data_IF_675106369864
#
_entry.id   IF_675106369864
#
_cell.length_a   1.000
_cell.length_b   1.000
_cell.length_c   1.000
_cell.angle_alpha   90.00
_cell.angle_beta   90.00
_cell.angle_gamma   90.00
#
_symmetry.space_group_name_H-M   'P 1'
#
loop_
_entity.id
_entity.type
_entity.pdbx_description
1 polymer ?
#
# COMPACT_ATOMS: atom_id res chain seq x y z
N UNK A 1 3.06 -48.27 7.40
CA UNK A 1 3.76 -47.68 6.31
C UNK A 1 4.03 -45.90 6.10
N UNK A 2 5.55 -45.44 5.88
CA UNK A 2 5.32 -43.94 5.47
C UNK A 2 5.28 -43.92 4.27
N UNK A 3 4.23 -43.07 3.49
CA UNK A 3 3.79 -42.98 2.27
C UNK A 3 5.06 -42.45 1.71
N UNK A 4 5.32 -42.88 0.21
CA UNK A 4 6.38 -42.25 -0.48
C UNK A 4 5.77 -40.55 -0.51
N UNK A 5 7.08 -40.44 -0.03
CA UNK A 5 7.29 -38.35 -0.46
C UNK A 5 7.72 -38.29 -2.10
N UNK A 6 6.24 -37.32 -2.01
CA UNK A 6 6.06 -37.17 -3.38
C UNK A 6 7.58 -36.04 -3.74
N UNK A 7 7.99 -36.64 -4.99
CA UNK A 7 9.19 -36.25 -4.91
C UNK A 7 9.19 -34.69 -6.02
N UNK A 8 10.61 -33.71 -5.83
CA UNK A 8 10.56 -32.40 -5.99
C UNK A 8 11.57 -32.22 -7.60
N UNK A 9 10.82 -31.79 -8.41
CA UNK A 9 11.12 -31.47 -9.68
C UNK A 9 12.16 -30.59 -10.08
N UNK A 10 13.32 -30.11 -10.43
CA UNK A 10 13.97 -28.81 -10.85
C UNK A 10 14.54 -28.72 -11.92
N UNK A 11 14.42 -27.94 -12.98
CA UNK A 11 14.83 -27.87 -14.23
C UNK A 11 16.22 -27.33 -13.54
N UNK A 12 17.54 -27.64 -14.89
CA UNK A 12 19.03 -27.33 -14.96
C UNK A 12 18.59 -25.73 -14.33
N UNK A 13 17.76 -25.04 -15.21
CA UNK A 13 18.15 -23.41 -15.38
C UNK A 13 17.67 -22.94 -13.66
N UNK A 14 16.29 -23.56 -13.32
CA UNK A 14 15.59 -23.81 -12.13
C UNK A 14 16.86 -23.70 -10.58
N UNK A 15 17.74 -25.23 -11.05
CA UNK A 15 18.51 -25.17 -10.28
C UNK A 15 19.95 -24.51 -10.26
N UNK A 16 20.36 -23.88 -10.96
CA UNK A 16 21.74 -22.65 -11.16
C UNK A 16 20.88 -21.43 -10.64
N UNK A 17 19.76 -21.42 -10.65
CA UNK A 17 19.20 -20.07 -9.50
C UNK A 17 19.25 -19.98 -8.50
N UNK A 18 18.53 -21.21 -7.75
CA UNK A 18 18.48 -21.77 -6.68
C UNK A 18 19.87 -21.86 -5.90
N UNK A 19 21.01 -22.40 -6.62
CA UNK A 19 22.37 -22.53 -6.37
C UNK A 19 22.75 -21.06 -6.48
N UNK A 20 22.65 -20.22 -7.12
CA UNK A 20 23.00 -18.95 -7.16
C UNK A 20 22.38 -18.28 -5.92
N UNK A 21 21.38 -18.44 -5.29
CA UNK A 21 20.52 -18.15 -4.33
C UNK A 21 21.23 -18.00 -3.11
N UNK A 22 21.73 -19.55 -2.99
CA UNK A 22 22.01 -19.94 -1.51
C UNK A 22 23.32 -19.18 -1.58
N UNK A 23 24.28 -19.67 -2.43
CA UNK A 23 25.61 -18.93 -2.59
C UNK A 23 25.60 -16.93 -2.69
N UNK A 24 24.85 -16.13 -2.47
CA UNK A 24 24.46 -14.86 -2.58
C UNK A 24 25.04 -14.52 -1.09
N UNK A 25 25.45 -13.95 -0.36
CA UNK A 25 26.19 -13.30 1.01
C UNK A 25 24.70 -12.59 1.32
N UNK A 26 24.10 -11.51 0.66
CA UNK A 26 23.02 -11.17 0.88
C UNK A 26 21.67 -11.68 0.59
N UNK A 27 21.81 -12.86 0.29
CA UNK A 27 20.22 -13.85 0.68
C UNK A 27 19.83 -14.19 2.22
N UNK A 28 18.70 -13.09 2.57
CA UNK A 28 17.58 -13.55 3.66
C UNK A 28 17.95 -15.00 3.85
N UNK A 29 18.36 -15.10 4.94
CA UNK A 29 18.47 -16.70 5.66
C UNK A 29 17.68 -17.60 5.74
N UNK A 30 16.43 -17.11 6.05
CA UNK A 30 14.78 -17.82 5.50
C UNK A 30 14.28 -18.34 4.40
N UNK A 31 15.10 -17.78 3.22
CA UNK A 31 14.73 -18.03 1.65
C UNK A 31 15.69 -18.72 1.47
N UNK A 32 17.08 -18.71 2.01
CA UNK A 32 18.49 -19.84 1.75
C UNK A 32 18.27 -20.98 2.19
N UNK A 33 17.25 -21.13 3.71
CA UNK A 33 16.88 -22.10 4.63
C UNK A 33 15.68 -22.93 3.63
N UNK A 34 14.99 -22.01 2.90
CA UNK A 34 13.52 -23.15 1.76
C UNK A 34 14.49 -22.98 0.62
N UNK A 35 15.49 -22.58 0.06
CA UNK A 35 15.89 -22.95 -1.28
C UNK A 35 17.06 -24.25 -0.90
N UNK A 36 17.26 -24.24 -0.08
CA UNK A 36 18.01 -25.55 0.58
C UNK A 36 17.60 -26.75 0.76
N UNK A 37 16.48 -26.60 1.53
CA UNK A 37 15.08 -27.86 0.98
C UNK A 37 14.73 -28.04 -0.09
N UNK A 38 14.37 -27.31 -0.95
CA UNK A 38 14.41 -27.65 -2.36
C UNK A 38 14.80 -28.38 -3.44
N UNK A 39 16.25 -27.62 -3.18
CA UNK A 39 17.49 -28.35 -3.68
C UNK A 39 17.80 -30.30 -2.70
N UNK A 40 18.11 -30.22 -1.97
CA UNK A 40 18.28 -31.59 -0.85
C UNK A 40 16.90 -32.54 -1.55
N UNK A 41 15.57 -32.11 -1.49
CA UNK A 41 14.27 -32.96 -2.11
C UNK A 41 14.80 -32.99 -3.63
N UNK A 42 14.84 -32.47 -4.12
CA UNK A 42 15.55 -32.93 -5.60
C UNK A 42 16.22 -33.83 -5.90
N UNK A 43 17.48 -33.51 -4.82
CA UNK A 43 18.92 -34.76 -4.96
C UNK A 43 18.56 -36.22 -4.14
N UNK A 44 16.72 -36.66 -4.18
CA UNK A 44 16.08 -37.09 -3.53
C UNK A 44 15.92 -37.64 -2.08
N UNK A 45 16.69 -36.46 -1.37
CA UNK A 45 16.83 -36.90 0.11
C UNK A 45 15.49 -36.60 0.51
N UNK A 46 14.87 -37.61 1.52
CA UNK A 46 13.38 -37.60 2.06
C UNK A 46 13.29 -36.27 2.98
N UNK A 47 11.89 -36.37 3.35
CA UNK A 47 12.02 -35.09 4.03
C UNK A 47 12.37 -34.89 5.50
N UNK A 48 12.36 -36.04 6.25
CA UNK A 48 12.58 -36.20 7.41
C UNK A 48 14.04 -36.00 7.71
N UNK A 49 14.91 -36.97 6.54
CA UNK A 49 16.46 -36.60 6.58
C UNK A 49 16.58 -34.87 5.95
N UNK A 50 15.99 -34.40 5.35
CA UNK A 50 16.22 -32.64 5.14
C UNK A 50 16.09 -32.29 6.27
N UNK A 51 14.39 -32.43 7.21
CA UNK A 51 14.33 -31.89 8.28
C UNK A 51 15.61 -31.63 9.40
N UNK A 52 16.00 -32.69 9.76
CA UNK A 52 17.08 -33.24 10.42
C UNK A 52 18.28 -32.42 10.25
N UNK A 53 18.69 -32.10 8.77
CA UNK A 53 19.91 -31.57 8.28
C UNK A 53 19.85 -29.71 8.38
N UNK A 54 18.79 -29.35 8.45
CA UNK A 54 18.32 -28.20 8.44
C UNK A 54 17.73 -27.49 9.68
N UNK A 55 17.08 -28.74 10.76
CA UNK A 55 17.23 -28.20 11.91
C UNK A 55 15.78 -27.69 11.89
N UNK A 56 14.36 -28.30 11.47
CA UNK A 56 13.21 -27.66 11.55
C UNK A 56 12.29 -28.57 11.10
N UNK A 57 10.93 -28.37 11.50
CA UNK A 57 9.83 -29.63 11.71
C UNK A 57 9.70 -30.23 10.38
N UNK A 58 9.43 -31.59 10.15
CA UNK A 58 9.17 -32.27 8.66
C UNK A 58 8.43 -31.39 8.01
N UNK A 59 7.06 -31.00 8.36
CA UNK A 59 6.14 -30.47 7.81
C UNK A 59 6.10 -28.87 7.10
N UNK A 60 7.64 -28.00 7.83
CA UNK A 60 8.10 -26.99 6.92
C UNK A 60 8.91 -27.65 5.58
N UNK A 61 8.80 -28.15 5.51
CA UNK A 61 10.14 -28.97 4.69
C UNK A 61 9.00 -29.62 3.48
N UNK A 62 7.64 -30.03 3.91
CA UNK A 62 6.62 -30.75 3.14
C UNK A 62 5.90 -29.36 2.18
N UNK A 63 5.68 -28.41 3.64
CA UNK A 63 5.06 -26.76 2.99
C UNK A 63 5.66 -26.52 1.95
N UNK A 64 6.84 -26.17 1.88
CA UNK A 64 7.64 -25.79 0.73
C UNK A 64 8.07 -26.73 -0.57
N UNK A 65 8.03 -27.48 -0.48
CA UNK A 65 8.23 -28.82 -1.30
C UNK A 65 6.97 -28.79 -2.18
N UNK A 66 5.70 -29.17 -1.54
CA UNK A 66 4.16 -28.91 -1.95
C UNK A 66 4.12 -26.95 -2.57
N UNK A 67 4.59 -25.81 -2.01
CA UNK A 67 4.64 -25.06 -2.85
C UNK A 67 5.40 -24.91 -4.18
N UNK A 68 6.44 -25.42 -4.13
CA UNK A 68 7.57 -25.45 -5.34
C UNK A 68 6.90 -26.29 -6.10
N UNK A 69 5.99 -27.43 -6.15
CA UNK A 69 5.25 -28.02 -6.76
C UNK A 69 4.19 -27.07 -7.42
N UNK A 70 3.05 -26.74 -6.90
CA UNK A 70 2.42 -25.91 -7.46
C UNK A 70 3.22 -24.74 -8.16
N UNK A 71 4.10 -24.40 -7.99
CA UNK A 71 5.08 -23.04 -8.26
C UNK A 71 6.61 -23.17 -8.65
N UNK A 72 7.12 -24.00 -9.55
CA UNK A 72 8.32 -23.98 -9.15
C UNK A 72 9.58 -22.64 -10.37
N UNK A 73 9.14 -21.07 -9.53
CA UNK A 73 10.09 -20.40 -9.44
C UNK A 73 10.49 -19.49 -8.21
N UNK A 74 11.75 -18.97 -8.19
CA UNK A 74 12.48 -18.59 -6.86
C UNK A 74 11.36 -18.21 -6.04
N UNK A 75 10.81 -16.71 -7.01
CA UNK A 75 10.23 -15.86 -6.20
C UNK A 75 8.94 -16.68 -5.00
N UNK A 76 8.21 -18.08 -5.74
CA UNK A 76 7.71 -18.64 -4.60
C UNK A 76 7.91 -19.12 -3.38
N UNK A 77 9.15 -19.17 -3.38
CA UNK A 77 9.86 -19.48 -2.09
C UNK A 77 10.01 -18.42 -1.23
N UNK A 78 9.36 -16.62 -1.32
CA UNK A 78 9.20 -15.67 -0.84
C UNK A 78 7.91 -16.00 0.45
N UNK A 79 8.06 -14.92 1.19
CA UNK A 79 6.46 -15.07 2.08
C UNK A 79 5.66 -13.91 1.60
N UNK A 80 4.61 -14.48 1.56
CA UNK A 80 3.57 -13.57 0.81
C UNK A 80 3.30 -12.27 1.60
N UNK A 81 3.06 -11.08 1.25
CA UNK A 81 2.51 -10.26 1.41
C UNK A 81 1.96 -10.48 3.07
N UNK A 82 2.14 -9.71 4.08
CA UNK A 82 1.36 -10.30 5.71
C UNK A 82 0.14 -9.31 5.36
N UNK A 83 -1.15 -10.17 5.31
CA UNK A 83 -2.59 -9.11 5.32
C UNK A 83 -2.64 -8.49 5.86
N UNK A 84 -1.75 -7.68 7.45
CA UNK A 84 -2.15 -6.89 7.96
C UNK A 84 -3.28 -6.80 9.01
N UNK A 85 -3.50 -5.62 9.77
CA UNK A 85 -5.11 -5.56 10.57
C UNK A 85 -5.73 -5.17 9.58
N UNK A 86 -7.28 -5.58 9.46
CA UNK A 86 -8.02 -5.44 8.36
C UNK A 86 -8.04 -3.64 8.83
N UNK A 87 -8.46 -2.95 7.69
CA UNK A 87 -8.66 -1.35 7.45
C UNK A 87 -9.52 -1.41 8.77
N UNK A 88 -9.86 -0.23 9.70
CA UNK A 88 -10.48 -0.21 10.67
C UNK A 88 -12.14 0.80 9.51
N UNK A 89 -11.41 1.93 8.85
CA UNK A 89 -12.28 2.55 8.00
C UNK A 89 -12.72 1.47 6.77
N UNK A 90 -14.07 1.18 6.83
CA UNK A 90 -14.81 0.54 5.44
C UNK A 90 -14.21 1.00 4.40
N UNK A 91 -14.93 0.65 3.11
CA UNK A 91 -14.87 0.80 1.89
C UNK A 91 -15.70 2.21 1.34
N UNK A 92 -16.98 1.97 2.41
CA UNK A 92 -18.02 2.94 1.82
C UNK A 92 -17.87 4.65 2.46
N UNK A 93 -17.53 4.35 3.97
CA UNK A 93 -17.15 5.79 4.44
C UNK A 93 -15.68 6.43 3.55
N UNK A 94 -14.64 5.73 3.29
CA UNK A 94 -13.83 5.97 2.36
C UNK A 94 -14.52 6.65 1.13
N UNK A 95 -15.32 5.81 0.47
CA UNK A 95 -15.67 6.76 -0.48
C UNK A 95 -16.36 8.20 0.08
N UNK A 96 -16.99 8.10 0.71
CA UNK A 96 -18.03 9.27 1.08
C UNK A 96 -16.81 10.64 1.19
N UNK A 97 -15.48 9.59 2.25
CA UNK A 97 -15.21 11.27 2.55
C UNK A 97 -13.94 11.77 0.92
N UNK A 98 -13.91 11.13 0.26
CA UNK A 98 -13.56 11.30 -1.34
C UNK A 98 -14.63 11.49 -2.07
N UNK A 99 -15.53 11.47 -1.79
CA UNK A 99 -17.16 12.64 -2.60
C UNK A 99 -16.89 13.72 -1.88
N UNK A 100 -17.00 14.00 -0.12
CA UNK A 100 -16.90 14.92 -0.21
C UNK A 100 -15.60 16.01 -0.01
N UNK A 101 -14.26 15.19 -0.42
CA UNK A 101 -13.42 16.04 -0.08
C UNK A 101 -12.96 16.58 -2.20
N UNK A 102 -14.26 16.09 -3.20
CA UNK A 102 -14.30 16.33 -4.72
C UNK A 102 -14.88 17.62 -4.96
N UNK A 103 -16.26 17.60 -3.56
CA UNK A 103 -17.21 18.26 -3.98
C UNK A 103 -16.74 20.24 -3.58
N UNK A 104 -17.70 21.03 -3.74
CA UNK A 104 -17.36 22.11 -3.12
C UNK A 104 -17.54 22.14 -1.85
N UNK A 105 -17.26 22.91 -1.10
CA UNK A 105 -17.85 23.12 0.73
C UNK A 105 -19.23 24.22 0.28
N UNK A 106 -19.80 24.32 -0.59
CA UNK A 106 -21.31 24.94 -0.95
C UNK A 106 -21.91 24.98 0.43
N UNK A 107 -22.36 25.77 1.20
CA UNK A 107 -23.26 26.11 2.19
C UNK A 107 -23.15 25.22 3.35
N UNK A 108 -21.96 24.81 3.49
CA UNK A 108 -21.55 24.51 4.81
C UNK A 108 -20.79 25.43 5.66
N UNK A 109 -21.32 25.47 6.73
CA UNK A 109 -21.38 27.07 8.36
C UNK A 109 -19.84 26.81 8.68
N UNK A 110 -19.06 26.42 7.68
CA UNK A 110 -17.23 26.33 8.17
C UNK A 110 -17.26 27.95 7.92
N UNK A 111 -16.15 28.54 8.66
CA UNK A 111 -15.93 30.07 8.50
C UNK A 111 -14.64 30.25 7.43
N UNK A 112 -15.39 30.85 6.40
CA UNK A 112 -13.59 31.01 5.42
C UNK A 112 -13.36 30.58 4.40
N UNK A 113 -14.16 29.41 3.90
CA UNK A 113 -13.47 28.54 2.97
C UNK A 113 -14.04 28.19 1.60
N UNK A 114 -13.74 28.51 0.36
CA UNK A 114 -13.86 28.06 -1.07
C UNK A 114 -12.77 26.83 -0.87
N UNK A 115 -12.60 26.03 -0.17
CA UNK A 115 -11.76 24.62 -0.04
C UNK A 115 -11.91 23.79 1.45
N UNK A 116 -12.49 23.02 0.87
CA UNK A 116 -11.93 21.61 2.30
C UNK A 116 -11.10 21.51 3.07
N UNK A 117 -10.97 21.94 4.25
CA UNK A 117 -9.86 20.89 5.05
C UNK A 117 -10.01 19.83 5.70
N UNK A 118 -9.28 19.51 6.22
CA UNK A 118 -9.22 17.84 7.14
C UNK A 118 -10.38 18.10 8.28
N UNK A 119 -11.04 18.91 9.14
CA UNK A 119 -11.29 19.03 10.38
C UNK A 119 -12.56 19.21 9.18
N UNK A 120 -13.38 20.24 8.74
CA UNK A 120 -14.55 20.10 7.66
C UNK A 120 -15.02 18.76 7.23
N UNK A 121 -13.86 18.27 6.52
CA UNK A 121 -14.26 16.60 6.11
C UNK A 121 -15.08 15.80 7.24
N UNK A 122 -14.60 15.82 8.11
CA UNK A 122 -14.75 15.14 9.39
C UNK A 122 -16.18 15.49 10.37
N UNK A 123 -16.36 16.98 9.68
CA UNK A 123 -17.20 17.28 10.52
C UNK A 123 -18.56 17.16 10.06
N UNK A 124 -18.31 17.23 8.31
CA UNK A 124 -19.38 17.20 7.40
C UNK A 124 -19.34 15.82 6.67
N UNK A 125 -18.60 15.10 6.82
CA UNK A 125 -19.07 13.35 7.14
C UNK A 125 -19.55 12.76 8.09
N UNK A 126 -19.56 13.30 9.36
CA UNK A 126 -20.45 13.11 10.28
C UNK A 126 -21.63 13.43 10.45
N UNK A 127 -21.83 14.47 10.33
CA UNK A 127 -23.02 15.31 9.43
C UNK A 127 -23.96 14.47 8.62
N UNK A 128 -23.33 13.86 7.52
CA UNK A 128 -24.07 13.21 6.78
C UNK A 128 -24.21 11.37 6.91
N UNK A 129 -23.41 10.88 7.29
CA UNK A 129 -23.24 9.48 7.41
C UNK A 129 -23.60 9.01 9.27
N UNK A 130 -23.39 10.20 10.39
CA UNK A 130 -23.04 9.80 12.07
C UNK A 130 -22.14 8.87 12.03
N UNK A 131 -21.16 8.74 11.01
CA UNK A 131 -19.58 7.95 11.37
C UNK A 131 -19.29 9.35 11.92
N UNK A 132 -17.95 8.61 13.13
CA UNK A 132 -16.62 9.79 13.12
C UNK A 132 -15.85 9.15 12.56
N UNK A 133 -14.83 9.74 12.33
CA UNK A 133 -13.50 9.88 11.75
C UNK A 133 -12.33 10.95 12.07
N UNK A 134 -11.69 10.17 12.51
CA UNK A 134 -10.37 11.74 13.51
C UNK A 134 -9.88 12.38 11.70
N UNK A 135 -9.13 13.41 12.17
CA UNK A 135 -8.36 14.38 11.15
C UNK A 135 -7.62 13.51 10.36
N UNK A 136 -6.78 12.98 11.25
CA UNK A 136 -5.52 11.87 10.65
C UNK A 136 -5.98 11.21 10.40
N UNK A 137 -6.93 10.38 9.99
CA UNK A 137 -7.62 9.26 9.26
C UNK A 137 -8.60 9.91 7.88
N UNK A 138 -8.97 10.73 7.83
CA UNK A 138 -9.06 11.58 6.31
C UNK A 138 -8.34 11.72 5.73
N UNK A 139 -7.14 12.29 6.46
CA UNK A 139 -5.54 12.76 5.65
C UNK A 139 -5.25 11.41 5.16
N UNK A 140 -4.91 10.52 6.20
CA UNK A 140 -4.52 8.68 5.34
C UNK A 140 -4.92 8.62 4.01
N UNK A 141 -6.62 8.36 4.42
CA UNK A 141 -7.73 8.07 3.27
C UNK A 141 -6.84 9.15 1.82
N UNK A 142 -6.92 10.46 1.99
CA UNK A 142 -6.80 11.44 1.12
C UNK A 142 -5.56 11.13 0.54
N UNK A 143 -4.26 11.29 1.02
CA UNK A 143 -3.05 10.94 0.38
C UNK A 143 -2.90 9.20 0.23
N UNK A 144 -3.88 8.14 0.38
CA UNK A 144 -3.96 7.10 -0.26
C UNK A 144 -4.23 7.36 -1.72
N UNK A 145 -5.22 8.51 -1.93
CA UNK A 145 -5.64 8.42 -3.19
C UNK A 145 -4.86 9.57 -3.98
N UNK A 146 -3.75 10.44 -3.65
CA UNK A 146 -3.08 11.74 -3.78
C UNK A 146 -4.28 12.67 -3.96
N UNK A 147 -4.86 12.51 -3.05
CA UNK A 147 -5.83 13.79 -2.99
C UNK A 147 -5.56 14.91 -2.07
N UNK A 148 -5.66 15.87 -2.98
CA UNK A 148 -4.98 17.26 -1.83
C UNK A 148 -5.96 18.63 -1.80
N UNK A 149 -7.58 18.40 -0.86
CA UNK A 149 -8.22 19.79 -1.32
C UNK A 149 -8.08 20.97 -1.19
N UNK A 150 -6.95 21.00 -0.13
CA UNK A 150 -6.44 22.26 0.02
C UNK A 150 -5.62 23.05 -1.26
N UNK A 151 -5.18 22.55 -1.86
CA UNK A 151 -4.22 22.84 -2.75
C UNK A 151 -5.16 23.00 -4.10
N UNK A 152 -5.92 24.24 -4.20
CA UNK A 152 -6.40 24.45 -5.48
C UNK A 152 -5.61 25.60 -6.03
N UNK A 153 -4.98 25.38 -7.34
CA UNK A 153 -4.36 26.47 -8.56
C UNK A 153 -5.85 27.13 -8.33
N UNK A 154 -6.07 28.71 -8.28
CA UNK A 154 -6.69 29.61 -8.88
C UNK A 154 -6.51 29.99 -10.07
N UNK A 155 -7.26 29.85 -10.78
CA UNK A 155 -6.73 30.34 -12.22
C UNK A 155 -7.01 31.82 -12.28
N UNK A 156 -6.03 32.61 -13.00
CA UNK A 156 -5.89 34.21 -12.83
C UNK A 156 -7.07 34.79 -13.94
N UNK A 157 -7.71 34.50 -14.03
CA UNK A 157 -8.86 35.05 -14.39
C UNK A 157 -10.21 35.10 -13.62
N UNK A 158 -10.68 36.28 -12.96
CA UNK A 158 -12.10 36.48 -12.40
C UNK A 158 -13.22 36.82 -13.24
N UNK A 159 -13.99 35.76 -13.39
CA UNK A 159 -15.09 36.08 -14.20
C UNK A 159 -16.05 37.40 -13.63
N UNK A 160 -15.72 38.09 -12.70
CA UNK A 160 -16.44 39.55 -12.22
C UNK A 160 -15.62 40.57 -13.38
N UNK A 161 -16.94 40.88 -13.50
CA UNK A 161 -17.13 42.17 -14.62
C UNK A 161 -15.88 43.10 -14.47
N UNK A 162 -15.62 43.45 -13.47
CA UNK A 162 -15.20 44.61 -12.45
C UNK A 162 -13.36 44.54 -12.33
N UNK A 163 -12.97 43.15 -12.84
CA UNK A 163 -12.17 42.37 -12.12
C UNK A 163 -10.76 43.27 -12.90
N UNK A 164 -10.98 44.22 -13.77
CA UNK A 164 -9.52 45.04 -14.20
C UNK A 164 -9.46 46.31 -13.35
N UNK A 165 -10.72 46.70 -13.03
CA UNK A 165 -10.57 48.31 -12.34
C UNK A 165 -10.33 48.21 -11.15
N UNK A 166 -10.67 46.87 -10.65
CA UNK A 166 -10.23 45.98 -9.02
C UNK A 166 -9.00 45.96 -8.90
N UNK A 167 -8.29 45.45 -9.50
CA UNK A 167 -6.67 44.61 -9.71
C UNK A 167 -6.06 46.14 -10.02
N UNK A 168 -6.37 47.15 -10.54
CA UNK A 168 -5.64 48.20 -10.59
C UNK A 168 -5.61 49.43 -9.56
N UNK A 169 -7.10 49.23 -8.69
CA UNK A 169 -7.09 49.93 -7.09
C UNK A 169 -6.18 49.11 -6.25
N UNK A 170 -5.97 47.64 -6.48
CA UNK A 170 -4.91 47.47 -5.40
C UNK A 170 -3.62 47.44 -6.29
N UNK A 171 -3.40 47.39 -7.45
CA UNK A 171 -1.89 47.88 -7.89
C UNK A 171 -1.69 49.07 -7.22
N UNK A 172 -2.20 50.24 -7.32
CA UNK A 172 -2.30 51.51 -7.43
C UNK A 172 -1.83 51.85 -5.04
N UNK A 173 -2.68 51.08 -4.99
CA UNK A 173 -2.24 51.10 -3.30
C UNK A 173 -1.01 50.53 -3.07
N UNK A 174 0.00 49.70 -4.06
CA UNK A 174 1.20 49.44 -3.71
C UNK A 174 2.23 50.27 -4.31
N UNK A 175 1.65 50.31 -5.53
CA UNK A 175 2.69 51.87 -6.07
C UNK A 175 2.57 53.50 -5.24
N UNK A 176 1.67 53.70 -4.47
CA UNK A 176 1.23 54.82 -4.02
C UNK A 176 0.64 54.46 -2.67
N UNK A 177 1.47 54.33 -1.69
CA UNK A 177 0.23 53.66 -0.11
C UNK A 177 0.21 55.07 0.31
N UNK A 178 -1.02 55.14 0.78
CA UNK A 178 -1.12 56.54 1.67
C UNK A 178 -1.03 56.74 2.85
N UNK A 179 -0.30 57.88 2.94
CA UNK A 179 0.61 58.34 4.32
C UNK A 179 -0.45 58.02 5.87
#
# INVERSE_FOLDING_TARGET
>A
MPQPATPVHVSPSERKRLEACVRRTSTPQALAQRVRMILLRADGVGPASVARRLGCAVSTVDKWSARWRQRPYLESLLDAPRSGRPPSIDLETRCEIVKIACSRPDGSKAPLREVWTLDAIATELHARTGILVSRSSVHRVLQARGLRPHRVRPWLHSPDPDFRPKVRRICELYLDPPK
#
